data_IF_346686515835
#
_entry.id   IF_346686515835
#
_cell.length_a   1.000
_cell.length_b   1.000
_cell.length_c   1.000
_cell.angle_alpha   90.00
_cell.angle_beta   90.00
_cell.angle_gamma   90.00
#
_symmetry.space_group_name_H-M   'P 1'
#
loop_
_entity.id
_entity.type
_entity.pdbx_description
1 polymer ?
2 non-polymer ?
3 non-polymer ?
4 non-polymer ?
5 non-polymer ?
6 non-polymer ?
7 water ?
#
# COMPACT_ATOMS: atom_id res chain seq x y z
N UNK A 1 15.69 -0.34 9.75
CA UNK A 1 15.10 -1.08 8.61
C UNK A 1 15.41 -2.56 8.81
N UNK A 2 14.59 -3.21 9.60
CA UNK A 2 14.70 -4.63 9.85
C UNK A 2 14.23 -5.45 8.67
N UNK A 3 12.99 -5.95 8.75
CA UNK A 3 12.52 -6.99 7.83
C UNK A 3 12.38 -6.54 6.38
N UNK A 4 12.87 -7.40 5.50
CA UNK A 4 12.61 -7.29 4.07
C UNK A 4 12.24 -8.68 3.57
N UNK A 5 11.56 -8.74 2.44
CA UNK A 5 11.25 -10.01 1.81
C UNK A 5 12.53 -10.57 1.23
N UNK A 6 12.75 -11.86 1.45
CA UNK A 6 13.98 -12.51 1.03
C UNK A 6 13.75 -13.36 -0.21
N UNK A 7 12.82 -12.91 -1.05
CA UNK A 7 12.45 -13.63 -2.26
C UNK A 7 11.96 -12.58 -3.25
N UNK A 8 11.99 -12.91 -4.54
CA UNK A 8 11.62 -11.92 -5.56
C UNK A 8 10.18 -12.02 -6.02
N UNK A 9 9.56 -13.18 -5.91
CA UNK A 9 8.15 -13.33 -6.30
C UNK A 9 7.27 -13.19 -5.07
N UNK A 10 6.45 -12.14 -5.07
CA UNK A 10 5.58 -11.79 -3.94
C UNK A 10 4.15 -11.88 -4.42
N UNK A 11 3.28 -12.44 -3.58
CA UNK A 11 1.86 -12.52 -3.92
C UNK A 11 1.03 -11.56 -3.09
N UNK A 12 -0.07 -11.09 -3.68
CA UNK A 12 -1.10 -10.39 -2.95
C UNK A 12 -2.48 -10.93 -3.22
N UNK A 13 -3.38 -10.70 -2.28
CA UNK A 13 -4.78 -11.08 -2.44
C UNK A 13 -5.66 -9.95 -1.91
N UNK A 14 -6.69 -9.60 -2.67
CA UNK A 14 -7.67 -8.62 -2.21
C UNK A 14 -8.73 -9.38 -1.41
N UNK A 15 -8.70 -9.19 -0.09
CA UNK A 15 -9.58 -9.91 0.83
C UNK A 15 -11.04 -9.57 0.61
N UNK A 16 -11.29 -8.29 0.37
CA UNK A 16 -12.63 -7.75 0.19
C UNK A 16 -12.53 -6.42 -0.52
N UNK A 17 -13.62 -6.00 -1.13
CA UNK A 17 -13.64 -4.78 -1.91
C UNK A 17 -14.46 -3.68 -1.28
N UNK A 18 -13.91 -2.47 -1.27
CA UNK A 18 -14.69 -1.32 -0.85
C UNK A 18 -15.90 -1.11 -1.77
N UNK A 19 -17.08 -0.82 -1.19
CA UNK A 19 -18.24 -0.47 -2.01
C UNK A 19 -18.13 0.91 -2.62
N UNK A 20 -17.09 1.67 -2.26
CA UNK A 20 -16.94 3.03 -2.75
C UNK A 20 -16.60 3.12 -4.24
N UNK A 21 -16.12 2.02 -4.80
CA UNK A 21 -15.51 2.02 -6.12
C UNK A 21 -16.01 0.85 -6.95
N UNK A 22 -15.88 0.97 -8.27
CA UNK A 22 -16.04 -0.18 -9.15
C UNK A 22 -14.99 -1.24 -8.83
N UNK A 23 -15.38 -2.52 -8.87
CA UNK A 23 -14.45 -3.61 -8.59
C UNK A 23 -13.20 -3.53 -9.47
N UNK A 24 -13.42 -3.32 -10.76
CA UNK A 24 -12.31 -3.28 -11.70
C UNK A 24 -11.35 -2.15 -11.38
N UNK A 25 -11.88 -1.07 -10.78
CA UNK A 25 -11.06 0.09 -10.47
C UNK A 25 -10.21 -0.18 -9.23
N UNK A 26 -10.75 -0.95 -8.29
CA UNK A 26 -9.97 -1.38 -7.13
C UNK A 26 -8.83 -2.28 -7.59
N UNK A 27 -9.15 -3.27 -8.42
CA UNK A 27 -8.14 -4.14 -8.97
C UNK A 27 -7.03 -3.34 -9.67
N UNK A 28 -7.42 -2.38 -10.50
CA UNK A 28 -6.46 -1.62 -11.28
C UNK A 28 -5.59 -0.70 -10.40
N UNK A 29 -6.22 -0.02 -9.44
CA UNK A 29 -5.48 0.84 -8.54
C UNK A 29 -4.41 0.07 -7.78
N UNK A 30 -4.78 -1.09 -7.25
CA UNK A 30 -3.85 -1.90 -6.46
C UNK A 30 -2.72 -2.45 -7.36
N UNK A 31 -3.17 -2.97 -8.49
CA UNK A 31 -2.18 -3.44 -9.51
C UNK A 31 -1.11 -2.37 -9.92
N UNK A 32 -1.63 -1.16 -10.20
CA UNK A 32 -0.74 -0.06 -10.57
C UNK A 32 0.18 0.33 -9.42
N UNK A 33 -0.34 0.27 -8.19
CA UNK A 33 0.46 0.62 -7.02
C UNK A 33 1.63 -0.35 -6.83
N UNK A 34 1.36 -1.64 -7.01
CA UNK A 34 2.46 -2.62 -6.97
C UNK A 34 3.47 -2.35 -8.08
N UNK A 35 2.98 -1.96 -9.26
CA UNK A 35 3.86 -1.71 -10.40
C UNK A 35 4.84 -0.58 -10.13
N UNK A 36 4.41 0.42 -9.36
CA UNK A 36 5.28 1.53 -8.99
C UNK A 36 6.57 1.00 -8.34
N UNK A 37 6.44 -0.02 -7.49
CA UNK A 37 7.59 -0.56 -6.77
C UNK A 37 8.34 -1.63 -7.57
N UNK A 38 7.64 -2.42 -8.36
CA UNK A 38 8.33 -3.40 -9.20
C UNK A 38 9.16 -2.68 -10.25
N UNK A 39 8.78 -1.44 -10.57
CA UNK A 39 9.49 -0.64 -11.56
C UNK A 39 10.93 -0.36 -11.17
N UNK A 40 11.21 -0.35 -9.87
CA UNK A 40 12.49 0.13 -9.37
C UNK A 40 13.17 -0.92 -8.47
N UNK A 41 12.69 -2.15 -8.54
CA UNK A 41 13.26 -3.26 -7.76
C UNK A 41 13.25 -4.54 -8.59
N UNK A 42 13.87 -5.61 -8.08
CA UNK A 42 13.75 -6.91 -8.75
C UNK A 42 12.48 -7.67 -8.40
N UNK A 43 11.56 -7.01 -7.69
CA UNK A 43 10.36 -7.67 -7.20
C UNK A 43 9.31 -7.86 -8.28
N UNK A 44 8.60 -8.98 -8.19
CA UNK A 44 7.45 -9.28 -9.06
C UNK A 44 6.23 -9.57 -8.20
N UNK A 45 5.10 -8.98 -8.57
CA UNK A 45 3.89 -9.14 -7.79
C UNK A 45 2.80 -9.83 -8.59
N UNK A 46 2.16 -10.79 -7.96
CA UNK A 46 1.11 -11.56 -8.60
C UNK A 46 -0.13 -11.61 -7.73
N UNK A 47 -1.28 -11.33 -8.33
CA UNK A 47 -2.54 -11.40 -7.62
C UNK A 47 -3.04 -12.84 -7.57
N UNK A 48 -3.41 -13.31 -6.39
CA UNK A 48 -3.99 -14.64 -6.27
C UNK A 48 -5.39 -14.52 -5.68
N UNK A 49 -6.25 -15.49 -5.98
CA UNK A 49 -7.64 -15.40 -5.55
C UNK A 49 -7.99 -16.39 -4.45
N UNK A 50 -7.11 -17.36 -4.22
CA UNK A 50 -7.29 -18.36 -3.16
C UNK A 50 -5.97 -18.61 -2.47
N UNK A 51 -6.04 -19.19 -1.26
CA UNK A 51 -4.85 -19.55 -0.53
C UNK A 51 -4.24 -18.37 0.19
N UNK A 52 -3.05 -18.58 0.74
CA UNK A 52 -2.37 -17.56 1.55
C UNK A 52 -1.45 -16.69 0.68
N UNK A 53 -1.69 -15.40 0.62
CA UNK A 53 -0.81 -14.50 -0.10
C UNK A 53 0.17 -13.90 0.91
N UNK A 54 1.28 -13.36 0.42
CA UNK A 54 2.20 -12.60 1.29
C UNK A 54 1.52 -11.34 1.80
N UNK A 55 0.88 -10.61 0.88
CA UNK A 55 0.28 -9.33 1.23
C UNK A 55 -1.23 -9.42 1.05
N UNK A 56 -1.94 -9.44 2.16
CA UNK A 56 -3.38 -9.37 2.13
C UNK A 56 -3.84 -7.93 2.17
N UNK A 57 -4.66 -7.54 1.20
CA UNK A 57 -5.25 -6.20 1.12
C UNK A 57 -6.68 -6.25 1.67
N UNK A 58 -6.93 -5.43 2.69
CA UNK A 58 -8.17 -5.48 3.44
C UNK A 58 -8.80 -4.08 3.52
N UNK A 59 -10.12 -4.01 3.32
CA UNK A 59 -10.87 -2.80 3.68
C UNK A 59 -11.68 -3.06 4.95
N UNK A 60 -11.52 -2.20 5.95
CA UNK A 60 -12.17 -2.43 7.24
C UNK A 60 -12.32 -1.11 7.97
N UNK A 61 -13.23 -1.09 8.94
CA UNK A 61 -13.43 0.09 9.76
C UNK A 61 -13.29 -0.25 11.23
N UNK A 62 -13.02 0.77 12.05
CA UNK A 62 -12.94 0.63 13.49
C UNK A 62 -11.99 -0.48 13.92
N UNK A 63 -12.37 -1.23 14.94
CA UNK A 63 -11.57 -2.36 15.39
C UNK A 63 -11.77 -3.51 14.41
N UNK A 64 -10.67 -4.04 13.88
CA UNK A 64 -10.77 -5.03 12.81
C UNK A 64 -9.80 -6.19 12.97
N UNK A 65 -9.46 -6.52 14.21
CA UNK A 65 -8.80 -7.77 14.47
C UNK A 65 -7.29 -7.72 14.70
N UNK A 66 -6.69 -6.57 14.45
CA UNK A 66 -5.33 -6.36 14.91
C UNK A 66 -5.40 -5.42 16.09
N UNK A 67 -4.27 -4.87 16.45
CA UNK A 67 -4.19 -4.09 17.67
C UNK A 67 -4.46 -2.63 17.39
N UNK A 68 -4.79 -2.32 16.15
CA UNK A 68 -4.71 -0.95 15.66
C UNK A 68 -5.99 -0.51 14.99
N UNK A 69 -6.95 -0.09 15.81
CA UNK A 69 -8.25 0.30 15.30
C UNK A 69 -8.17 1.54 14.41
N UNK A 70 -9.07 1.61 13.44
CA UNK A 70 -9.27 2.82 12.67
C UNK A 70 -10.20 3.77 13.41
N UNK A 71 -10.29 5.00 12.89
CA UNK A 71 -10.80 6.12 13.66
C UNK A 71 -11.97 6.85 13.02
N UNK A 72 -12.67 6.19 12.10
CA UNK A 72 -13.75 6.86 11.38
C UNK A 72 -13.22 7.72 10.26
N UNK A 73 -14.10 8.52 9.65
CA UNK A 73 -13.70 9.32 8.50
C UNK A 73 -12.62 10.33 8.88
N UNK A 74 -11.59 10.44 8.04
CA UNK A 74 -10.50 11.38 8.28
C UNK A 74 -9.46 10.75 9.21
N UNK A 75 -8.54 11.57 9.71
CA UNK A 75 -7.44 11.03 10.50
C UNK A 75 -6.66 9.98 9.72
N UNK A 76 -6.48 8.82 10.33
CA UNK A 76 -5.70 7.76 9.67
C UNK A 76 -6.49 7.16 8.51
N UNK A 77 -5.82 7.01 7.37
CA UNK A 77 -6.47 6.52 6.15
C UNK A 77 -6.26 5.03 5.93
N UNK A 78 -5.11 4.53 6.38
CA UNK A 78 -4.68 3.18 6.12
C UNK A 78 -3.45 2.87 6.94
N UNK A 79 -3.13 1.59 7.08
CA UNK A 79 -1.86 1.21 7.68
C UNK A 79 -1.40 -0.14 7.12
N UNK A 80 -0.12 -0.43 7.26
CA UNK A 80 0.41 -1.69 6.72
C UNK A 80 1.51 -2.21 7.60
N UNK A 81 1.71 -3.52 7.58
CA UNK A 81 2.74 -4.16 8.38
C UNK A 81 3.95 -4.53 7.53
N UNK A 82 5.14 -4.41 8.12
CA UNK A 82 6.36 -4.73 7.41
C UNK A 82 6.45 -6.22 7.12
N UNK A 83 7.45 -6.60 6.30
CA UNK A 83 7.59 -8.01 5.88
C UNK A 83 7.68 -8.99 7.05
N UNK A 84 7.02 -10.13 6.90
CA UNK A 84 6.99 -11.15 7.93
C UNK A 84 5.87 -12.11 7.62
N UNK A 85 5.76 -13.19 8.40
CA UNK A 85 4.68 -14.15 8.20
C UNK A 85 3.37 -13.64 8.79
N UNK A 86 2.28 -14.29 8.42
CA UNK A 86 0.97 -13.94 8.94
C UNK A 86 0.57 -12.53 8.53
N UNK A 87 0.31 -11.69 9.52
CA UNK A 87 -0.13 -10.31 9.26
C UNK A 87 1.00 -9.49 8.62
N UNK A 88 2.24 -9.95 8.75
CA UNK A 88 3.34 -9.26 8.11
C UNK A 88 3.03 -9.01 6.63
N UNK A 89 3.37 -7.81 6.16
CA UNK A 89 3.09 -7.44 4.78
C UNK A 89 1.71 -6.88 4.50
N UNK A 90 0.74 -7.15 5.37
CA UNK A 90 -0.66 -6.87 5.03
C UNK A 90 -0.94 -5.37 5.06
N UNK A 91 -1.85 -4.94 4.19
CA UNK A 91 -2.19 -3.54 4.05
C UNK A 91 -3.69 -3.37 4.29
N UNK A 92 -4.04 -2.53 5.25
CA UNK A 92 -5.44 -2.30 5.60
C UNK A 92 -5.84 -0.87 5.30
N UNK A 93 -6.99 -0.71 4.67
CA UNK A 93 -7.50 0.59 4.26
C UNK A 93 -8.80 0.88 5.03
N UNK A 94 -8.88 2.09 5.61
CA UNK A 94 -10.03 2.45 6.44
C UNK A 94 -11.29 2.64 5.58
N UNK A 95 -12.25 1.75 5.77
CA UNK A 95 -13.50 1.82 4.99
C UNK A 95 -14.33 3.09 5.29
N UNK A 96 -14.07 3.73 6.43
CA UNK A 96 -14.76 4.98 6.71
C UNK A 96 -14.27 6.13 5.84
N UNK A 97 -13.18 5.95 5.10
CA UNK A 97 -12.84 6.90 4.06
C UNK A 97 -13.68 6.60 2.82
N UNK A 98 -13.77 7.58 1.94
CA UNK A 98 -14.42 7.37 0.65
C UNK A 98 -13.35 7.28 -0.43
N UNK A 99 -13.10 6.05 -0.87
CA UNK A 99 -12.03 5.73 -1.81
C UNK A 99 -12.42 6.06 -3.24
N UNK A 100 -11.52 6.67 -4.00
CA UNK A 100 -11.81 6.99 -5.41
C UNK A 100 -10.63 6.79 -6.35
N UNK A 101 -10.90 6.91 -7.64
CA UNK A 101 -9.88 6.90 -8.68
C UNK A 101 -9.36 8.30 -9.02
N UNK A 102 -9.91 9.32 -8.37
CA UNK A 102 -9.64 10.70 -8.77
C UNK A 102 -9.28 11.59 -7.59
N UNK A 103 -9.52 12.89 -7.73
CA UNK A 103 -9.13 13.88 -6.71
C UNK A 103 -10.16 14.01 -5.58
N UNK A 104 -11.36 13.51 -5.83
CA UNK A 104 -12.40 13.49 -4.82
C UNK A 104 -12.08 12.43 -3.79
N UNK A 105 -12.64 12.58 -2.60
CA UNK A 105 -12.44 11.62 -1.53
C UNK A 105 -10.98 11.36 -1.24
N UNK A 106 -10.64 10.10 -1.00
CA UNK A 106 -9.26 9.69 -0.79
C UNK A 106 -8.84 8.78 -1.94
N UNK A 107 -7.73 9.10 -2.59
CA UNK A 107 -7.31 8.34 -3.77
C UNK A 107 -6.72 7.00 -3.38
N UNK A 108 -7.32 5.92 -3.84
CA UNK A 108 -6.85 4.57 -3.47
C UNK A 108 -5.45 4.27 -3.99
N UNK A 109 -5.19 4.57 -5.25
CA UNK A 109 -3.88 4.29 -5.85
C UNK A 109 -2.76 4.96 -5.06
N UNK A 110 -2.91 6.24 -4.75
CA UNK A 110 -1.84 6.97 -4.07
C UNK A 110 -1.61 6.40 -2.67
N UNK A 111 -2.70 6.13 -1.97
CA UNK A 111 -2.61 5.58 -0.63
C UNK A 111 -1.97 4.19 -0.68
N UNK A 112 -2.34 3.40 -1.68
CA UNK A 112 -1.78 2.06 -1.80
C UNK A 112 -0.29 2.07 -2.13
N UNK A 113 0.18 3.04 -2.91
CA UNK A 113 1.60 3.13 -3.18
C UNK A 113 2.33 3.30 -1.85
N UNK A 114 1.83 4.20 -1.01
CA UNK A 114 2.42 4.45 0.29
C UNK A 114 2.39 3.20 1.16
N UNK A 115 1.23 2.56 1.27
CA UNK A 115 1.10 1.40 2.15
C UNK A 115 1.97 0.26 1.68
N UNK A 116 2.00 0.00 0.38
CA UNK A 116 2.84 -1.08 -0.13
C UNK A 116 4.33 -0.79 0.16
N UNK A 117 4.72 0.48 0.16
CA UNK A 117 6.06 0.85 0.61
C UNK A 117 6.33 0.26 1.99
N UNK A 118 5.38 0.41 2.92
CA UNK A 118 5.51 -0.17 4.25
C UNK A 118 5.53 -1.70 4.17
N UNK A 119 4.67 -2.27 3.34
CA UNK A 119 4.62 -3.73 3.17
C UNK A 119 5.94 -4.33 2.72
N UNK A 120 6.75 -3.50 2.05
CA UNK A 120 8.06 -3.92 1.54
C UNK A 120 9.17 -3.60 2.52
N UNK A 121 8.85 -2.86 3.58
CA UNK A 121 9.81 -2.58 4.63
C UNK A 121 10.23 -1.14 4.81
N UNK A 122 9.68 -0.21 4.04
CA UNK A 122 10.01 1.21 4.19
C UNK A 122 9.30 1.83 5.38
N UNK A 123 9.93 2.84 5.95
CA UNK A 123 9.28 3.62 6.99
C UNK A 123 8.74 4.92 6.43
N UNK A 124 8.95 6.01 7.15
CA UNK A 124 8.52 7.30 6.65
C UNK A 124 9.68 8.21 6.34
N UNK A 125 9.53 8.97 5.26
CA UNK A 125 10.52 9.95 4.83
C UNK A 125 10.19 11.34 5.37
N UNK A 126 11.22 12.14 5.59
CA UNK A 126 11.02 13.51 6.02
C UNK A 126 10.82 14.46 4.83
N UNK A 127 11.02 13.94 3.62
CA UNK A 127 10.89 14.73 2.40
C UNK A 127 9.42 14.87 2.02
N UNK A 128 8.92 16.11 2.01
CA UNK A 128 7.52 16.33 1.65
C UNK A 128 7.21 16.08 0.16
N UNK A 129 8.19 15.62 -0.61
CA UNK A 129 7.95 15.26 -2.02
C UNK A 129 7.88 13.75 -2.18
N UNK A 130 8.24 13.03 -1.11
CA UNK A 130 8.30 11.57 -1.17
C UNK A 130 6.93 10.96 -0.91
N UNK A 131 6.64 9.86 -1.60
CA UNK A 131 5.38 9.14 -1.38
C UNK A 131 5.33 8.58 0.05
N UNK A 132 6.49 8.35 0.65
CA UNK A 132 6.58 7.85 2.02
C UNK A 132 6.58 8.96 3.10
N UNK A 133 6.28 10.19 2.72
CA UNK A 133 6.08 11.25 3.70
C UNK A 133 4.89 10.87 4.58
N UNK A 134 4.89 11.28 5.87
CA UNK A 134 3.88 10.70 6.78
C UNK A 134 2.46 11.24 6.63
N UNK A 135 2.25 12.27 5.82
CA UNK A 135 0.91 12.85 5.64
C UNK A 135 0.47 12.80 4.18
N UNK A 136 -0.73 12.29 3.94
CA UNK A 136 -1.32 12.16 2.61
C UNK A 136 -1.45 13.51 1.92
N UNK A 137 -1.12 13.52 0.65
CA UNK A 137 -1.26 14.72 -0.21
C UNK A 137 -1.68 14.27 -1.60
N UNK A 138 -2.75 14.84 -2.12
CA UNK A 138 -3.24 14.43 -3.45
C UNK A 138 -2.34 14.99 -4.55
N UNK A 139 -1.89 14.11 -5.44
CA UNK A 139 -1.11 14.48 -6.65
C UNK A 139 -1.85 13.77 -7.81
N UNK A 140 -2.08 14.46 -8.91
CA UNK A 140 -2.85 13.84 -10.02
C UNK A 140 -2.00 12.86 -10.85
N UNK A 141 -2.60 12.32 -11.89
CA UNK A 141 -1.82 11.34 -12.69
C UNK A 141 -0.70 12.00 -13.50
N UNK A 142 -0.82 13.29 -13.79
CA UNK A 142 0.22 13.98 -14.55
C UNK A 142 1.43 14.20 -13.64
N UNK A 143 1.19 14.39 -12.33
CA UNK A 143 2.27 14.80 -11.38
C UNK A 143 2.86 13.64 -10.59
N UNK A 144 2.10 12.59 -10.29
CA UNK A 144 2.70 11.51 -9.47
C UNK A 144 3.95 10.90 -10.15
N UNK A 145 4.95 10.70 -9.49
CA UNK A 145 6.12 9.85 -9.85
C UNK A 145 6.96 9.67 -8.58
N UNK A 146 7.53 8.48 -8.38
CA UNK A 146 8.39 8.23 -7.22
C UNK A 146 9.49 9.27 -7.14
N UNK A 147 9.69 9.82 -5.94
CA UNK A 147 10.77 10.76 -5.72
C UNK A 147 12.10 10.02 -5.65
N UNK A 148 13.20 10.74 -5.83
CA UNK A 148 14.52 10.13 -5.72
C UNK A 148 14.73 9.51 -4.35
N UNK A 149 14.19 10.15 -3.31
CA UNK A 149 14.31 9.64 -1.95
C UNK A 149 13.61 8.28 -1.80
N UNK A 150 12.39 8.17 -2.34
CA UNK A 150 11.67 6.90 -2.33
C UNK A 150 12.49 5.82 -3.03
N UNK A 151 13.07 6.18 -4.18
CA UNK A 151 13.87 5.25 -4.96
C UNK A 151 15.13 4.82 -4.21
N UNK A 152 15.79 5.78 -3.57
CA UNK A 152 16.96 5.50 -2.75
C UNK A 152 16.60 4.55 -1.61
N UNK A 153 15.47 4.81 -0.97
CA UNK A 153 15.01 4.02 0.16
C UNK A 153 14.74 2.58 -0.23
N UNK A 154 13.98 2.38 -1.32
CA UNK A 154 13.61 1.04 -1.70
C UNK A 154 14.81 0.25 -2.25
N UNK A 155 15.71 0.94 -2.95
CA UNK A 155 16.84 0.22 -3.52
C UNK A 155 17.87 -0.12 -2.45
N UNK A 156 17.87 0.63 -1.35
CA UNK A 156 18.69 0.28 -0.18
C UNK A 156 18.18 -0.99 0.52
N UNK A 157 16.94 -1.38 0.24
CA UNK A 157 16.37 -2.64 0.78
C UNK A 157 16.44 -3.78 -0.26
N UNK A 158 16.32 -3.48 -1.55
CA UNK A 158 16.20 -4.58 -2.54
C UNK A 158 17.14 -4.58 -3.75
N UNK A 159 17.81 -3.51 -4.11
CA UNK A 159 18.47 -3.63 -5.42
C UNK A 159 19.94 -3.42 -5.36
#
# INVERSE_FOLDING_TARGET
MGPVWRKHYITYRINNYTPDMNREDVDYAIRKAFQVWSNVTPLKFSKINTGMADILVVFARGAHGDDHAFDGKGGILAHAFGPGSGIGGDAHFDEDEFWTTHSGGTNLFLTAVHEIGHSLGLGHSSDPKAVMFPTYKYVDINTFRLSADDIRGIQSLYG
#
